data_IF_871216058367
#
_entry.id   IF_871216058367
#
_cell.length_a   1.000
_cell.length_b   1.000
_cell.length_c   1.000
_cell.angle_alpha   90.00
_cell.angle_beta   90.00
_cell.angle_gamma   90.00
#
_symmetry.space_group_name_H-M   'P 1'
#
loop_
_entity.id
_entity.type
_entity.pdbx_description
1 polymer ?
#
# COMPACT_ATOMS: atom_id res chain seq x y z
N UNK A 1 25.65 -6.77 -6.92
CA UNK A 1 25.92 -8.21 -7.20
C UNK A 1 25.35 -8.94 -6.29
N UNK A 2 25.05 -10.58 -6.67
CA UNK A 2 23.54 -11.59 -5.89
C UNK A 2 23.44 -11.06 -4.10
N UNK A 3 24.86 -11.24 -3.67
CA UNK A 3 25.12 -11.45 -2.31
C UNK A 3 24.22 -9.53 -1.73
N UNK A 4 24.49 -8.76 -2.34
CA UNK A 4 23.73 -7.32 -1.74
C UNK A 4 22.54 -7.36 -2.22
N UNK A 5 22.20 -8.11 -2.68
CA UNK A 5 20.68 -8.25 -2.81
C UNK A 5 19.46 -9.28 -2.32
N UNK A 6 20.42 -10.23 -2.02
CA UNK A 6 20.01 -11.17 -1.10
C UNK A 6 19.88 -10.56 0.22
N UNK A 7 21.19 -9.68 0.90
CA UNK A 7 21.56 -9.21 2.15
C UNK A 7 20.19 -7.95 2.19
N UNK A 8 20.31 -7.31 1.11
CA UNK A 8 18.72 -6.17 1.20
C UNK A 8 17.82 -7.10 1.23
N UNK A 9 17.67 -7.84 0.76
CA UNK A 9 15.87 -8.76 0.89
C UNK A 9 16.00 -9.18 2.24
N UNK A 10 17.41 -9.92 2.41
CA UNK A 10 17.24 -10.15 4.30
C UNK A 10 17.05 -9.05 5.43
N UNK A 11 17.48 -7.69 5.24
CA UNK A 11 17.45 -6.77 5.48
C UNK A 11 16.14 -6.02 5.19
N UNK A 12 15.27 -5.96 4.58
CA UNK A 12 13.97 -5.73 4.19
C UNK A 12 12.98 -6.38 4.84
N UNK A 13 13.42 -7.91 4.94
CA UNK A 13 11.98 -8.62 5.57
C UNK A 13 11.83 -8.46 7.00
N UNK A 14 12.98 -7.82 7.95
CA UNK A 14 13.11 -7.30 9.19
C UNK A 14 12.50 -5.99 9.05
N UNK A 15 13.20 -5.33 8.30
CA UNK A 15 12.52 -3.99 8.24
C UNK A 15 11.11 -3.62 8.47
N UNK A 16 10.35 -4.16 8.00
CA UNK A 16 9.06 -3.82 7.75
C UNK A 16 8.12 -4.05 9.34
N UNK A 17 8.67 -5.62 10.07
CA UNK A 17 8.61 -5.68 11.36
C UNK A 17 9.24 -4.74 12.14
N UNK A 18 10.22 -4.05 12.44
CA UNK A 18 10.91 -3.08 12.50
C UNK A 18 10.02 -1.97 12.52
N UNK A 19 9.82 -1.46 11.30
CA UNK A 19 8.82 0.11 11.82
C UNK A 19 7.53 -0.39 12.15
N UNK A 20 6.91 -1.10 11.84
CA UNK A 20 5.48 -1.67 12.87
C UNK A 20 6.19 -1.59 14.55
N UNK A 21 6.99 -2.07 14.53
CA UNK A 21 7.52 -2.35 16.49
C UNK A 21 7.41 -0.75 16.69
N UNK A 22 8.93 0.30 15.73
CA UNK A 22 8.87 1.35 16.13
C UNK A 22 7.37 2.43 16.29
N UNK A 23 6.68 2.54 14.92
CA UNK A 23 5.61 2.61 15.20
C UNK A 23 4.39 2.86 16.53
N UNK A 24 3.98 1.24 16.69
CA UNK A 24 3.97 0.73 18.27
C UNK A 24 4.32 1.50 19.39
N UNK A 25 6.00 1.64 19.51
CA UNK A 25 6.11 2.56 20.52
C UNK A 25 6.23 4.15 20.30
N UNK A 26 5.61 4.96 19.19
CA UNK A 26 5.13 6.33 19.21
C UNK A 26 6.76 6.85 18.33
N UNK A 27 7.64 5.95 18.20
CA UNK A 27 9.06 6.54 17.44
C UNK A 27 8.30 6.19 15.52
N UNK A 28 8.06 7.79 15.30
CA UNK A 28 6.70 7.58 13.93
C UNK A 28 8.00 8.11 12.81
N UNK A 29 8.84 8.76 13.34
CA UNK A 29 10.24 9.47 12.50
C UNK A 29 11.21 8.42 11.73
N UNK A 30 11.51 7.52 12.96
CA UNK A 30 12.57 6.29 12.56
C UNK A 30 11.37 5.36 12.07
N UNK A 31 10.14 4.79 12.27
CA UNK A 31 9.06 3.96 11.52
C UNK A 31 8.85 4.55 9.92
N UNK A 32 9.06 5.49 10.16
CA UNK A 32 8.11 6.68 8.43
C UNK A 32 10.13 6.16 8.02
N UNK A 33 10.88 5.93 8.18
CA UNK A 33 12.44 6.01 7.64
C UNK A 33 12.20 4.77 7.21
N UNK A 34 12.47 3.71 8.14
CA UNK A 34 12.08 1.87 7.79
C UNK A 34 11.00 1.75 6.70
N UNK A 35 9.71 2.57 6.79
CA UNK A 35 8.75 1.82 5.84
C UNK A 35 9.10 2.38 4.32
N UNK A 36 10.10 3.74 4.30
CA UNK A 36 10.00 4.07 2.96
C UNK A 36 11.49 3.31 2.81
N UNK A 37 11.85 2.79 3.55
CA UNK A 37 13.35 2.26 2.75
C UNK A 37 12.92 0.72 2.19
N UNK A 38 11.63 0.07 2.98
CA UNK A 38 11.26 -0.99 2.54
C UNK A 38 10.05 -0.70 1.02
N UNK A 39 9.52 -0.25 1.28
CA UNK A 39 8.62 0.83 0.46
C UNK A 39 9.33 1.18 -1.28
N UNK A 40 10.05 1.81 -1.04
CA UNK A 40 11.55 1.51 -2.16
C UNK A 40 12.11 0.17 -2.62
N UNK A 41 12.22 -0.24 -1.93
CA UNK A 41 12.62 -1.47 -2.53
C UNK A 41 11.35 -2.65 -3.42
N UNK A 42 9.91 -1.92 -3.33
CA UNK A 42 8.85 -2.47 -3.62
C UNK A 42 7.61 -3.32 -3.14
N UNK A 43 8.03 -3.45 -1.81
CA UNK A 43 6.80 -3.52 -0.98
C UNK A 43 5.32 -2.63 -0.59
N UNK A 44 4.82 -3.95 -0.91
CA UNK A 44 3.19 -2.90 -1.03
C UNK A 44 3.01 -2.45 0.59
N UNK A 45 3.00 -3.39 1.26
CA UNK A 45 2.30 -3.62 2.78
C UNK A 45 3.14 -2.21 3.18
N UNK A 46 4.40 -1.89 3.31
CA UNK A 46 5.76 -0.70 3.53
C UNK A 46 5.29 0.58 2.73
N UNK A 47 4.86 0.31 1.78
CA UNK A 47 3.77 2.17 0.54
C UNK A 47 2.68 2.42 1.63
N UNK A 48 2.22 1.28 1.86
CA UNK A 48 0.93 1.63 2.84
C UNK A 48 1.01 2.36 3.90
N UNK A 49 1.58 1.42 4.89
CA UNK A 49 1.89 1.68 6.41
C UNK A 49 2.48 3.62 6.08
N UNK A 50 3.44 3.55 5.17
CA UNK A 50 3.90 5.08 4.92
C UNK A 50 3.24 5.96 4.75
N UNK A 51 2.46 5.93 3.80
CA UNK A 51 1.32 6.19 2.86
C UNK A 51 0.56 6.81 4.05
N UNK A 52 -0.46 6.28 5.07
CA UNK A 52 -0.77 6.35 6.53
C UNK A 52 -0.56 7.47 7.17
N UNK A 53 0.94 7.39 7.15
CA UNK A 53 1.88 8.02 8.32
C UNK A 53 2.49 9.68 7.55
N UNK A 54 2.34 9.47 6.73
CA UNK A 54 1.98 10.59 6.14
C UNK A 54 0.91 11.62 6.10
N UNK A 55 -0.29 11.14 5.93
CA UNK A 55 -1.38 11.37 5.87
C UNK A 55 -1.24 12.12 7.14
N UNK A 56 -1.28 11.07 8.12
CA UNK A 56 -1.60 11.34 9.87
C UNK A 56 -0.83 12.86 10.06
N UNK A 57 0.11 13.14 9.42
CA UNK A 57 1.60 14.01 9.76
C UNK A 57 0.99 15.26 8.47
N UNK A 58 -0.11 15.31 8.05
CA UNK A 58 -0.90 16.32 6.87
C UNK A 58 -0.31 16.68 5.64
N UNK A 59 0.90 15.51 5.34
CA UNK A 59 2.02 15.67 3.83
C UNK A 59 0.72 14.25 2.85
N UNK A 60 -0.53 15.49 2.64
CA UNK A 60 -1.64 14.25 1.66
C UNK A 60 -0.73 14.05 0.10
N UNK A 61 -0.05 15.00 -0.36
CA UNK A 61 0.68 14.75 -1.45
C UNK A 61 1.33 13.63 -1.91
N UNK A 62 2.38 13.36 -0.54
CA UNK A 62 3.46 12.19 -0.91
C UNK A 62 2.59 11.49 -0.74
N UNK A 63 1.36 11.00 0.36
CA UNK A 63 0.58 9.80 0.73
C UNK A 63 -0.21 9.45 -0.43
N UNK A 64 -0.68 10.19 -0.60
CA UNK A 64 -1.32 9.52 -2.27
C UNK A 64 -0.28 9.11 -3.21
N UNK A 65 0.92 9.60 -3.32
CA UNK A 65 2.15 8.98 -4.36
C UNK A 65 2.28 7.34 -3.57
N UNK A 66 2.22 7.22 -2.28
CA UNK A 66 2.38 6.01 -1.49
C UNK A 66 1.32 4.98 -1.29
N UNK A 67 0.19 5.64 -1.51
CA UNK A 67 -0.72 4.91 -1.77
C UNK A 67 -1.30 4.41 -3.41
N UNK A 68 -0.33 5.29 -4.14
CA UNK A 68 -0.27 4.83 -5.91
C UNK A 68 0.46 3.58 -6.24
N UNK A 69 1.79 3.25 -5.21
CA UNK A 69 2.59 2.10 -5.06
C UNK A 69 2.39 1.06 -4.15
N UNK A 70 1.65 1.17 -3.66
CA UNK A 70 1.16 0.40 -2.74
C UNK A 70 0.14 -0.45 -3.75
N UNK A 71 -0.99 0.05 -4.25
CA UNK A 71 -1.69 -0.55 -5.12
C UNK A 71 -1.12 -1.04 -6.34
N UNK A 72 0.04 -0.22 -6.97
CA UNK A 72 1.09 -0.89 -8.07
C UNK A 72 1.53 -2.30 -7.96
N UNK A 73 1.83 -2.17 -6.41
CA UNK A 73 2.24 -3.41 -5.69
C UNK A 73 1.64 -4.68 -5.11
N UNK A 74 0.08 -4.25 -5.55
CA UNK A 74 -1.05 -5.48 -5.13
C UNK A 74 -1.98 -5.05 -3.55
N UNK A 75 -1.29 -3.96 -3.29
CA UNK A 75 -2.10 -3.59 -1.81
C UNK A 75 -3.45 -3.30 -2.27
N UNK A 76 -4.62 -4.12 -1.54
CA UNK A 76 -5.98 -4.00 -1.78
C UNK A 76 -6.49 -2.74 -0.99
N UNK A 77 -6.56 -2.28 -0.25
CA UNK A 77 -6.83 -1.49 0.30
C UNK A 77 -6.30 0.24 -0.50
N UNK A 78 -5.08 -0.07 -0.40
CA UNK A 78 -4.67 1.50 -1.33
C UNK A 78 -5.07 1.08 -3.14
N UNK A 79 -5.43 -0.15 -3.83
CA UNK A 79 -5.77 -0.09 -4.88
C UNK A 79 -7.37 0.38 -4.77
N UNK A 80 -8.37 -0.03 -3.89
CA UNK A 80 -9.56 0.44 -3.29
C UNK A 80 -9.51 2.46 -3.17
N UNK A 81 -8.56 2.69 -2.78
CA UNK A 81 -8.63 4.14 -2.59
C UNK A 81 -8.14 4.87 -3.68
N UNK A 82 -7.90 4.14 -4.84
CA UNK A 82 -7.47 4.83 -5.98
C UNK A 82 -8.68 4.69 -6.26
N UNK A 83 -9.17 3.93 -6.65
CA UNK A 83 -10.77 3.25 -7.20
C UNK A 83 -11.62 4.82 -6.77
N UNK A 84 -11.60 4.78 -5.27
CA UNK A 84 -12.36 6.09 -5.06
C UNK A 84 -12.37 7.28 -5.55
N UNK A 85 -10.86 7.85 -5.55
CA UNK A 85 -10.21 8.98 -6.12
C UNK A 85 -10.56 9.24 -7.49
N UNK A 86 -10.31 8.27 -8.13
CA UNK A 86 -10.55 8.03 -9.47
C UNK A 86 -12.14 8.39 -10.01
N UNK A 87 -12.76 7.73 -9.25
CA UNK A 87 -14.33 8.38 -9.80
C UNK A 87 -14.72 9.21 -8.73
N UNK A 88 -13.74 10.04 -8.07
CA UNK A 88 -14.49 11.62 -7.35
C UNK A 88 -14.19 12.49 -8.58
N UNK A 89 -13.02 12.31 -8.79
CA UNK A 89 -12.36 13.07 -10.29
C UNK A 89 -13.26 13.11 -12.04
N UNK A 90 -14.77 11.63 -11.72
CA UNK A 90 -15.01 11.22 -12.92
C UNK A 90 -14.41 10.33 -13.66
N UNK A 91 -13.22 9.71 -13.46
CA UNK A 91 -12.99 8.37 -14.20
C UNK A 91 -12.92 7.68 -13.88
N UNK A 92 -13.99 7.02 -14.39
CA UNK A 92 -15.36 5.86 -13.74
C UNK A 92 -14.28 4.45 -14.82
N UNK A 93 -13.78 4.55 -15.94
CA UNK A 93 -12.74 3.30 -16.30
C UNK A 93 -11.62 3.23 -15.51
N UNK A 94 -10.66 4.07 -15.45
CA UNK A 94 -9.60 4.08 -14.38
C UNK A 94 -10.24 3.58 -12.67
N UNK A 95 -11.35 4.25 -12.44
CA UNK A 95 -11.64 3.95 -10.70
C UNK A 95 -12.27 1.88 -11.06
N UNK A 96 -12.81 1.42 -11.60
CA UNK A 96 -13.58 0.50 -12.49
C UNK A 96 -12.26 -0.48 -12.55
N UNK A 97 -10.69 -0.56 -13.20
CA UNK A 97 -9.88 -0.75 -13.34
C UNK A 97 -9.36 -0.88 -12.11
N UNK A 98 -9.13 -0.02 -10.99
CA UNK A 98 -8.48 -0.10 -9.82
C UNK A 98 -9.34 -1.12 -8.71
N UNK A 99 -10.48 -1.09 -8.77
CA UNK A 99 -11.92 -1.69 -8.17
C UNK A 99 -11.44 -3.05 -8.16
N UNK A 100 -11.16 -3.56 -9.25
CA UNK A 100 -11.31 -4.59 -10.22
C UNK A 100 -9.73 -5.65 -9.32
N UNK A 101 -8.65 -4.83 -9.47
CA UNK A 101 -7.67 -5.11 -8.77
C UNK A 101 -7.66 -4.96 -7.48
N UNK A 102 -8.30 -4.01 -6.63
CA UNK A 102 -8.54 -4.77 -4.89
C UNK A 102 -9.31 -5.94 -4.82
N UNK A 103 -10.25 -6.20 -5.99
CA UNK A 103 -11.12 -7.67 -5.39
C UNK A 103 -10.34 -8.68 -6.05
N UNK A 104 -9.61 -8.50 -7.02
CA UNK A 104 -8.51 -10.10 -6.76
C UNK A 104 -8.07 -9.81 -5.90
N UNK A 105 -7.19 -8.93 -5.18
CA UNK A 105 -6.53 -8.82 -4.29
C UNK A 105 -7.06 -9.09 -2.54
N UNK A 106 -8.63 -9.44 -2.45
CA UNK A 106 -9.45 -9.97 -1.56
C UNK A 106 -10.11 -8.46 -0.58
N UNK A 107 -10.20 -7.21 -1.33
CA UNK A 107 -11.07 -6.27 -0.80
C UNK A 107 -12.59 -6.31 -0.80
N UNK A 108 -12.99 -7.05 -0.09
CA UNK A 108 -14.20 -7.19 0.03
C UNK A 108 -15.52 -6.39 -0.87
N UNK A 109 -14.80 -5.02 0.31
CA UNK A 109 -16.00 -3.81 -0.62
C UNK A 109 -15.42 -3.80 -1.83
N UNK A 110 -14.62 -3.47 -2.81
CA UNK A 110 -14.53 -3.65 -3.96
C UNK A 110 -14.94 -5.05 -4.91
N UNK A 111 -14.82 -6.12 -4.19
CA UNK A 111 -15.95 -7.58 -4.58
C UNK A 111 -17.64 -7.01 -4.85
N UNK A 112 -17.77 -6.84 -3.59
CA UNK A 112 -19.32 -6.35 -3.37
C UNK A 112 -19.93 -5.32 -4.46
N UNK A 113 -18.80 -4.13 -4.66
CA UNK A 113 -18.88 -2.82 -5.56
C UNK A 113 -19.07 -3.50 -7.00
N UNK A 114 -18.30 -4.23 -7.37
CA UNK A 114 -18.25 -4.71 -8.73
C UNK A 114 -19.17 -6.01 -9.21
N UNK A 115 -19.81 -6.63 -8.01
CA UNK A 115 -20.70 -7.68 -7.87
C UNK A 115 -19.94 -9.46 -8.07
N UNK A 116 -18.67 -9.23 -7.49
CA UNK A 116 -18.03 -10.44 -7.68
C UNK A 116 -18.46 -11.22 -6.45
N UNK A 117 -19.39 -12.19 -6.67
CA UNK A 117 -19.35 -13.16 -5.27
C UNK A 117 -18.43 -14.13 -5.48
N UNK A 118 -17.54 -13.83 -4.37
CA UNK A 118 -16.83 -15.21 -3.87
C UNK A 118 -17.06 -16.36 -4.72
N UNK A 119 -17.36 -16.65 -5.23
CA UNK A 119 -17.48 -18.62 -5.79
C UNK A 119 -16.60 -19.54 -4.77
N UNK A 120 -17.03 -19.62 -3.39
CA UNK A 120 -16.29 -20.55 -2.39
C UNK A 120 -16.48 -22.10 -3.11
N UNK A 121 -15.01 -22.21 -3.86
CA UNK A 121 -14.32 -23.41 -3.90
C UNK A 121 -13.49 -24.28 -2.70
#
# INVERSE_FOLDING_TARGET
GWYRRAAEAGDLDGGYNLALGLKRRGALEEANSWFRRVAEAGDGESAYELAILLEAQGNQPEAETWYGRAAEAGHADSAYYLGMLNEGEGKSAEAEGWYRRAAEAGHEAAARRLGIEEATA
#
